data_IF_890890701364
#
_entry.id   IF_890890701364
#
_cell.length_a   1.000
_cell.length_b   1.000
_cell.length_c   1.000
_cell.angle_alpha   90.00
_cell.angle_beta   90.00
_cell.angle_gamma   90.00
#
_symmetry.space_group_name_H-M   'P 1'
#
loop_
_entity.id
_entity.type
_entity.pdbx_description
1 polymer ?
#
# COMPACT_ATOMS: atom_id res chain seq x y z
N UNK A 1 -1.29 0.93 17.56
CA UNK A 1 -2.06 0.97 16.61
C UNK A 1 -1.36 2.10 15.35
N UNK A 2 -1.48 1.24 14.14
CA UNK A 2 -0.46 1.71 12.78
C UNK A 2 -1.00 2.99 11.99
N UNK A 3 -1.10 3.87 12.08
CA UNK A 3 -1.32 5.41 11.74
C UNK A 3 -2.75 4.95 10.17
N UNK A 4 -3.34 5.91 9.52
CA UNK A 4 -3.91 6.12 8.57
C UNK A 4 -3.41 5.59 7.35
N UNK A 5 -2.43 5.25 7.34
CA UNK A 5 -1.40 4.73 6.18
C UNK A 5 -1.02 3.94 6.21
N UNK A 6 -0.44 3.16 4.62
CA UNK A 6 0.15 2.03 4.03
C UNK A 6 1.39 1.83 5.61
N UNK A 7 1.15 0.53 6.20
CA UNK A 7 2.11 0.18 7.00
C UNK A 7 3.59 -0.42 6.86
N UNK A 8 4.04 0.22 5.45
CA UNK A 8 4.94 -0.24 4.53
C UNK A 8 5.27 0.75 4.42
N UNK A 9 5.08 1.68 4.25
CA UNK A 9 5.15 3.25 3.51
C UNK A 9 6.68 3.80 4.61
N UNK A 10 6.93 3.70 5.81
CA UNK A 10 8.38 3.41 6.25
C UNK A 10 9.64 2.94 5.67
N UNK A 11 9.07 1.98 5.14
CA UNK A 11 10.02 1.21 4.80
C UNK A 11 10.41 1.01 3.23
N UNK A 12 9.34 1.07 2.34
CA UNK A 12 9.02 1.09 1.06
C UNK A 12 9.55 1.96 0.65
N UNK A 13 10.58 2.32 -0.53
CA UNK A 13 11.50 3.23 -1.18
C UNK A 13 10.52 3.86 -2.56
N UNK A 14 9.28 3.39 -3.01
CA UNK A 14 8.40 3.88 -3.39
C UNK A 14 7.57 4.30 -2.93
N UNK A 15 7.05 4.87 -1.59
CA UNK A 15 6.43 5.61 -0.63
C UNK A 15 5.90 6.86 -1.42
N UNK A 16 4.99 7.42 -1.50
CA UNK A 16 4.07 8.45 -1.71
C UNK A 16 3.41 9.03 -0.55
N UNK A 17 3.15 10.62 -1.14
CA UNK A 17 2.12 10.59 0.22
C UNK A 17 0.41 9.77 0.88
N UNK A 18 0.48 9.71 -0.48
CA UNK A 18 -0.95 8.63 -0.85
C UNK A 18 -0.57 7.66 0.29
N UNK A 19 0.12 6.77 0.42
CA UNK A 19 0.74 5.92 1.37
C UNK A 19 0.60 6.11 2.97
N UNK A 20 1.29 7.60 3.10
CA UNK A 20 0.96 7.64 4.71
C UNK A 20 0.00 8.50 4.85
N UNK A 21 -0.97 8.86 4.04
CA UNK A 21 -2.44 9.08 4.68
C UNK A 21 -3.45 8.17 4.28
N UNK A 22 -3.57 7.03 3.52
CA UNK A 22 -4.37 6.09 3.44
C UNK A 22 -3.86 4.47 3.12
N UNK A 23 -4.52 3.50 3.74
CA UNK A 23 -3.84 2.56 3.17
C UNK A 23 -5.23 1.98 2.27
N UNK A 24 -3.72 1.37 0.92
CA UNK A 24 -4.27 0.97 -0.73
C UNK A 24 -5.64 -0.25 -0.80
N UNK A 25 -6.46 -0.66 -1.52
CA UNK A 25 -7.33 -0.95 -2.04
C UNK A 25 -6.45 -2.36 -2.17
N UNK A 26 -7.14 -3.67 -2.01
CA UNK A 26 -6.59 -4.79 -2.54
C UNK A 26 -6.90 -5.33 -3.01
N UNK A 27 -6.14 -5.46 -3.95
CA UNK A 27 -5.97 -5.56 -6.06
C UNK A 27 -5.48 -6.75 -6.44
N UNK A 28 -6.24 -7.60 -7.15
CA UNK A 28 -5.64 -8.97 -7.84
C UNK A 28 -4.67 -8.58 -9.17
N UNK A 29 -3.67 -8.49 -8.80
CA UNK A 29 -2.09 -8.81 -9.90
C UNK A 29 -1.64 -9.72 -10.78
N UNK A 30 -1.81 -10.85 -10.59
CA UNK A 30 -2.27 -12.15 -11.39
C UNK A 30 -3.29 -13.08 -10.96
N UNK A 31 -3.79 -14.06 -11.37
CA UNK A 31 -4.03 -14.85 -10.75
C UNK A 31 -4.21 -15.49 -9.98
N UNK A 32 -4.80 -15.29 -8.33
CA UNK A 32 -4.58 -15.58 -7.60
C UNK A 32 -3.36 -14.78 -6.38
N UNK A 33 -2.95 -14.00 -6.86
CA UNK A 33 -2.23 -13.13 -6.45
C UNK A 33 -2.51 -11.33 -5.98
N UNK A 34 -2.73 -11.52 -4.98
CA UNK A 34 -3.30 -10.22 -4.24
C UNK A 34 -1.98 -9.30 -3.93
N UNK A 35 -2.53 -8.14 -3.89
CA UNK A 35 -1.40 -7.11 -3.26
C UNK A 35 -2.20 -5.74 -3.07
N UNK A 36 -1.98 -5.17 -1.63
CA UNK A 36 -2.30 -3.85 -1.77
C UNK A 36 -1.25 -2.66 -1.47
N UNK A 37 -1.69 -1.91 -2.82
CA UNK A 37 -0.32 -0.96 -2.63
C UNK A 37 -0.81 0.12 -4.21
N UNK A 38 -0.43 1.21 -4.10
CA UNK A 38 -1.25 2.41 -4.20
C UNK A 38 -0.41 2.44 -5.85
N UNK A 39 0.84 1.88 -6.14
CA UNK A 39 1.57 1.85 -7.53
C UNK A 39 1.32 0.71 -7.75
N UNK A 40 0.66 -0.32 -7.80
CA UNK A 40 0.08 -1.20 -8.77
C UNK A 40 -1.52 -0.99 -9.38
#
# INVERSE_FOLDING_TARGET
NPGPGCYFAPRCYAATEECRKAYPEMREVAPGHWASCHRI
#
